data_IF_591579816037
#
_entry.id   IF_591579816037
#
_cell.length_a   1.000
_cell.length_b   1.000
_cell.length_c   1.000
_cell.angle_alpha   90.00
_cell.angle_beta   90.00
_cell.angle_gamma   90.00
#
_symmetry.space_group_name_H-M   'P 1'
#
loop_
_entity.id
_entity.type
_entity.pdbx_description
1 polymer ?
#
# COMPACT_ATOMS: atom_id res chain seq x y z
N UNK A 1 -3.30 -22.44 4.77
CA UNK A 1 -4.11 -20.90 5.11
C UNK A 1 -2.87 -20.18 3.88
N UNK A 2 -3.61 -19.56 2.68
CA UNK A 2 -2.94 -18.75 2.02
C UNK A 2 -1.91 -17.92 2.67
N UNK A 3 -0.52 -17.59 1.90
CA UNK A 3 0.34 -16.81 3.00
C UNK A 3 0.77 -15.86 1.79
N UNK A 4 0.70 -14.45 2.40
CA UNK A 4 1.53 -13.03 1.46
C UNK A 4 2.28 -12.63 2.04
N UNK A 5 3.91 -12.70 1.21
CA UNK A 5 4.86 -12.03 1.91
C UNK A 5 4.86 -10.35 1.33
N UNK A 6 4.82 -9.56 2.36
CA UNK A 6 4.03 -8.30 2.82
C UNK A 6 5.82 -7.58 2.33
N UNK A 7 7.01 -6.73 1.67
CA UNK A 7 8.02 -5.87 1.66
C UNK A 7 7.56 -4.56 1.71
N UNK A 8 7.28 -3.79 3.04
CA UNK A 8 7.50 -2.42 2.95
C UNK A 8 7.89 -2.17 4.07
N UNK A 9 7.80 -0.52 4.15
CA UNK A 9 7.99 0.31 5.73
C UNK A 9 6.96 -0.04 6.71
N UNK A 10 7.14 0.39 8.06
CA UNK A 10 6.59 0.35 9.53
C UNK A 10 6.01 1.84 9.45
N UNK A 11 4.64 1.79 9.47
CA UNK A 11 4.07 2.72 10.19
C UNK A 11 3.82 2.95 11.61
N UNK A 12 4.40 3.74 12.32
CA UNK A 12 4.39 3.84 13.65
C UNK A 12 3.22 4.03 14.27
N UNK A 13 2.01 5.11 13.67
CA UNK A 13 0.81 5.25 13.57
C UNK A 13 0.01 4.19 13.10
N UNK A 14 0.30 3.25 13.05
CA UNK A 14 -0.04 1.35 12.76
C UNK A 14 -1.38 2.01 11.21
N UNK A 15 -1.56 3.28 10.86
CA UNK A 15 -2.72 3.55 10.02
C UNK A 15 -2.45 2.70 8.33
N UNK A 16 -0.92 2.79 7.93
CA UNK A 16 -0.79 2.08 6.58
C UNK A 16 0.69 1.31 6.75
N UNK A 17 1.58 1.24 5.41
CA UNK A 17 2.60 0.38 5.86
C UNK A 17 2.21 -1.26 5.94
N UNK A 18 3.34 -1.81 6.65
CA UNK A 18 2.99 -3.62 7.07
C UNK A 18 1.94 -3.83 7.87
N UNK A 19 1.39 -2.49 9.19
CA UNK A 19 0.74 -2.66 10.03
C UNK A 19 -0.69 -2.56 9.40
N UNK A 20 -1.17 -1.82 8.18
CA UNK A 20 -2.47 -1.84 7.75
C UNK A 20 -2.31 -3.03 6.82
N UNK A 21 -0.86 -3.59 6.27
CA UNK A 21 -1.38 -4.50 5.40
C UNK A 21 -1.23 -5.99 6.28
N UNK A 22 -1.11 -6.28 7.49
CA UNK A 22 -1.16 -7.14 8.09
C UNK A 22 -2.56 -7.64 8.19
N UNK A 23 -3.18 -6.14 9.14
CA UNK A 23 -4.56 -5.96 9.34
C UNK A 23 -5.33 -6.04 8.10
N UNK A 24 -5.21 -5.90 7.07
CA UNK A 24 -5.62 -6.11 6.01
C UNK A 24 -6.06 -7.64 5.32
N UNK A 25 -4.81 -8.79 5.19
CA UNK A 25 -4.31 -9.80 5.32
C UNK A 25 -5.39 -10.60 6.17
N UNK A 26 -5.09 -10.23 7.08
CA UNK A 26 -5.66 -10.66 8.24
C UNK A 26 -7.35 -10.90 8.29
N UNK A 27 -8.12 -9.92 8.19
CA UNK A 27 -9.45 -9.72 7.40
C UNK A 27 -9.77 -10.19 6.34
N UNK A 28 -8.40 -10.29 5.63
CA UNK A 28 -9.41 -11.30 4.31
C UNK A 28 -8.83 -12.89 4.45
N UNK A 29 -8.65 -13.58 5.53
CA UNK A 29 -8.50 -14.66 5.87
C UNK A 29 -7.08 -15.13 4.64
N UNK A 30 -6.21 -14.37 5.11
CA UNK A 30 -4.60 -14.63 4.59
C UNK A 30 -3.71 -14.65 5.89
N UNK A 31 -2.56 -15.36 5.88
CA UNK A 31 -1.67 -15.19 6.52
C UNK A 31 -0.57 -14.01 5.98
N UNK A 32 -0.43 -12.97 6.61
CA UNK A 32 0.47 -12.15 6.21
C UNK A 32 2.09 -12.45 7.05
N UNK A 33 3.20 -12.39 5.81
CA UNK A 33 4.58 -12.15 6.53
C UNK A 33 4.94 -11.62 6.05
N UNK A 34 6.11 -10.32 7.16
CA UNK A 34 7.03 -9.09 6.68
C UNK A 34 8.41 -9.07 6.10
N UNK A 35 8.36 -8.50 5.35
CA UNK A 35 10.09 -7.76 5.34
C UNK A 35 9.84 -5.93 5.63
N UNK A 36 10.81 -5.86 6.77
CA UNK A 36 10.68 -4.25 6.78
C UNK A 36 11.95 -3.86 6.12
N UNK A 37 11.39 -2.61 5.55
CA UNK A 37 12.58 -1.89 4.90
C UNK A 37 13.17 -0.73 5.05
N UNK A 38 12.14 -0.17 6.06
CA UNK A 38 12.33 1.24 7.04
C UNK A 38 11.49 1.34 8.13
N UNK A 39 11.65 2.07 9.05
CA UNK A 39 10.93 2.66 10.59
C UNK A 39 10.26 3.88 10.36
N UNK A 40 9.58 4.11 10.04
CA UNK A 40 9.09 5.50 10.12
C UNK A 40 8.96 6.07 11.78
N UNK A 41 8.92 7.35 11.93
CA UNK A 41 8.01 8.22 13.00
C UNK A 41 7.41 8.63 12.38
N UNK A 42 6.20 7.86 12.62
CA UNK A 42 5.00 8.48 11.59
C UNK A 42 3.95 8.92 12.72
N UNK A 43 2.55 9.82 12.80
CA UNK A 43 1.26 9.84 13.46
C UNK A 43 0.59 10.47 12.02
N UNK A 44 -0.62 10.40 13.24
CA UNK A 44 -1.75 11.48 12.32
C UNK A 44 -1.78 12.87 11.42
N UNK A 45 -0.36 13.28 11.57
CA UNK A 45 0.22 14.83 11.20
C UNK A 45 0.73 14.79 10.17
N UNK A 46 1.64 13.42 10.61
CA UNK A 46 2.73 13.07 8.90
C UNK A 46 3.77 12.71 9.61
N UNK A 47 4.96 12.36 8.54
CA UNK A 47 6.60 12.00 8.59
C UNK A 47 7.11 12.56 9.46
N UNK A 48 7.62 12.19 10.61
CA UNK A 48 8.92 13.16 11.03
C UNK A 48 10.08 12.35 10.77
N UNK A 49 9.95 11.09 10.53
CA UNK A 49 11.60 10.99 10.00
C UNK A 49 11.41 9.40 9.79
N UNK A 50 12.79 8.80 8.75
CA UNK A 50 12.49 7.40 7.94
C UNK A 50 14.36 6.94 8.29
N UNK A 51 14.06 6.02 8.61
CA UNK A 51 15.49 5.02 8.97
C UNK A 51 15.25 3.96 8.19
N UNK A 52 15.70 4.03 7.03
CA UNK A 52 16.13 3.12 6.07
C UNK A 52 16.93 1.14 7.02
N UNK A 53 16.15 0.20 7.08
CA UNK A 53 16.34 -0.93 7.26
C UNK A 53 17.77 -1.31 6.76
N UNK A 54 18.83 -1.75 6.85
CA UNK A 54 20.38 -2.09 6.32
C UNK A 54 20.04 -3.16 5.39
N UNK A 55 20.16 -3.23 4.30
CA UNK A 55 20.05 -4.11 2.88
C UNK A 55 20.41 -5.59 3.51
N UNK A 56 21.88 -5.93 3.84
CA UNK A 56 21.62 -7.22 4.89
C UNK A 56 20.76 -7.93 5.63
N UNK A 57 19.83 -6.70 6.52
CA UNK A 57 18.84 -7.16 7.40
C UNK A 57 17.15 -7.29 6.34
N UNK A 58 17.39 -6.56 5.63
CA UNK A 58 16.55 -7.08 4.35
C UNK A 58 16.17 -8.28 3.59
N UNK A 59 17.73 -8.58 3.13
CA UNK A 59 18.07 -9.69 2.64
C UNK A 59 17.99 -11.00 3.79
N UNK A 60 18.52 -10.96 4.62
CA UNK A 60 17.97 -11.90 6.03
C UNK A 60 16.76 -12.42 6.01
N UNK A 61 16.16 -11.01 5.91
CA UNK A 61 14.49 -11.04 6.32
C UNK A 61 13.86 -12.19 5.24
N UNK A 62 13.81 -11.64 3.57
CA UNK A 62 13.89 -12.11 2.79
C UNK A 62 13.95 -13.44 2.71
N UNK A 63 15.13 -14.16 3.06
CA UNK A 63 15.63 -15.36 3.36
C UNK A 63 14.81 -16.18 4.12
N UNK A 64 14.76 -15.82 5.37
CA UNK A 64 14.13 -16.65 6.49
C UNK A 64 12.89 -16.40 5.98
N UNK A 65 12.12 -15.61 5.24
CA UNK A 65 10.74 -15.89 5.36
C UNK A 65 10.33 -17.15 3.63
N UNK A 66 10.98 -17.01 2.71
CA UNK A 66 10.93 -17.47 1.68
C UNK A 66 11.90 -18.91 1.47
N UNK A 67 12.36 -19.14 2.26
CA UNK A 67 13.61 -20.71 2.51
C UNK A 67 12.22 -21.29 3.53
N UNK A 68 11.77 -21.13 4.58
CA UNK A 68 10.76 -21.84 4.54
C UNK A 68 9.46 -21.68 5.20
N UNK A 69 9.48 -20.72 5.09
CA UNK A 69 7.33 -20.41 5.00
C UNK A 69 7.23 -20.67 3.45
N UNK A 70 7.96 -19.78 2.66
CA UNK A 70 7.01 -19.77 1.51
C UNK A 70 6.13 -18.13 1.73
N UNK A 71 5.79 -18.35 -0.29
CA UNK A 71 5.00 -17.10 -0.67
C UNK A 71 3.64 -18.02 -1.42
N UNK A 72 2.33 -17.56 -1.00
CA UNK A 72 1.47 -17.82 -2.59
C UNK A 72 0.90 -16.08 -2.94
N UNK A 73 1.54 -14.83 -2.66
CA UNK A 73 1.71 -14.03 -3.40
C UNK A 73 2.98 -12.95 -2.77
N UNK A 74 3.46 -11.87 -3.12
CA UNK A 74 3.94 -10.74 -2.75
C UNK A 74 2.97 -9.51 -2.91
N UNK A 75 3.60 -8.74 -2.23
CA UNK A 75 2.98 -7.51 -2.26
C UNK A 75 4.57 -6.40 -1.93
N UNK A 76 4.30 -5.76 -2.53
CA UNK A 76 5.57 -4.47 -2.73
C UNK A 76 4.66 -2.86 -1.73
N UNK A 77 5.59 -2.04 -0.99
CA UNK A 77 4.95 -1.13 -0.64
C UNK A 77 6.46 -0.29 -0.68
N UNK A 78 6.42 1.15 0.14
CA UNK A 78 7.61 1.43 0.61
C UNK A 78 9.10 1.05 0.16
N UNK A 79 10.41 1.06 -0.78
CA UNK A 79 11.00 0.75 -0.34
C UNK A 79 12.19 1.06 -0.30
N UNK A 80 11.70 2.49 0.29
CA UNK A 80 12.88 3.62 0.17
C UNK A 80 14.28 3.65 -0.59
N UNK A 81 15.40 2.83 -0.49
CA UNK A 81 16.69 2.82 -0.83
C UNK A 81 17.17 1.93 -2.59
N UNK A 82 17.85 2.39 -3.66
CA UNK A 82 18.18 1.57 -4.49
C UNK A 82 18.46 -0.08 -4.21
N UNK A 83 19.36 -0.20 -3.66
CA UNK A 83 19.62 -1.53 -2.38
C UNK A 83 18.37 -2.37 -2.38
N UNK A 84 17.73 -1.73 -1.40
CA UNK A 84 16.55 -2.30 -0.95
C UNK A 84 15.69 -2.77 -2.16
N UNK A 85 15.69 -1.95 -3.30
CA UNK A 85 14.81 -2.71 -4.75
C UNK A 85 15.24 -3.46 -5.29
N UNK A 86 17.06 -3.41 -5.10
CA UNK A 86 17.56 -4.43 -5.85
C UNK A 86 17.31 -6.14 -4.89
N UNK A 87 17.91 -5.97 -3.83
CA UNK A 87 17.40 -6.94 -3.07
C UNK A 87 16.13 -7.76 -3.55
N UNK A 88 14.95 -6.56 -3.68
CA UNK A 88 13.44 -7.01 -3.63
C UNK A 88 13.30 -7.69 -4.98
N UNK A 89 14.05 -7.46 -6.13
CA UNK A 89 14.23 -7.72 -7.26
C UNK A 89 14.54 -9.60 -7.09
N UNK A 90 15.97 -9.28 -6.86
CA UNK A 90 16.60 -10.76 -6.76
C UNK A 90 15.62 -11.83 -6.02
N UNK A 91 15.22 -11.58 -5.06
CA UNK A 91 14.37 -12.47 -4.31
C UNK A 91 13.14 -12.38 -5.06
N UNK A 92 12.45 -11.90 -5.86
CA UNK A 92 11.07 -12.09 -5.99
C UNK A 92 11.09 -12.45 -8.33
N UNK A 93 12.29 -12.44 -8.19
CA UNK A 93 12.98 -12.99 -9.67
C UNK A 93 12.52 -14.85 -9.74
N UNK A 94 11.54 -15.09 -10.33
CA UNK A 94 11.48 -16.67 -10.69
C UNK A 94 10.95 -17.26 -9.30
N UNK A 95 9.73 -16.32 -8.34
CA UNK A 95 9.18 -16.81 -7.90
C UNK A 95 7.82 -17.23 -8.15
N UNK A 96 7.36 -18.42 -7.83
CA UNK A 96 5.80 -18.55 -8.20
C UNK A 96 4.99 -18.17 -7.67
N UNK A 97 3.59 -17.46 -7.90
CA UNK A 97 2.36 -16.44 -7.33
C UNK A 97 2.70 -14.87 -8.32
N UNK A 98 1.26 -14.08 -7.83
CA UNK A 98 1.73 -13.04 -8.14
C UNK A 98 2.35 -11.87 -7.61
N UNK A 99 2.80 -10.56 -8.21
CA UNK A 99 3.86 -9.89 -7.53
C UNK A 99 2.78 -8.46 -7.89
N UNK A 100 1.91 -8.41 -6.53
CA UNK A 100 1.16 -6.79 -6.33
C UNK A 100 2.32 -5.58 -6.24
N UNK A 101 2.86 -4.80 -6.76
CA UNK A 101 3.64 -3.46 -6.17
C UNK A 101 2.55 -2.30 -6.37
N UNK A 102 2.43 -1.66 -5.01
CA UNK A 102 2.07 -0.27 -4.94
C UNK A 102 3.50 0.79 -4.94
N UNK A 103 3.38 1.39 -6.06
CA UNK A 103 4.21 2.31 -6.23
C UNK A 103 4.92 3.41 -5.50
N UNK A 104 4.45 3.15 -3.88
CA UNK A 104 4.37 4.25 -3.41
C UNK A 104 5.68 5.59 -2.98
N UNK A 105 5.00 6.60 -4.30
CA UNK A 105 6.31 7.48 -4.27
C UNK A 105 6.02 8.27 -3.51
N UNK A 106 5.17 8.78 -2.15
CA UNK A 106 5.06 10.29 -1.47
C UNK A 106 4.32 9.61 -0.26
N UNK A 107 4.54 10.34 0.32
CA UNK A 107 3.98 10.21 2.21
C UNK A 107 2.90 10.66 1.87
N UNK A 108 1.55 10.86 2.99
CA UNK A 108 0.28 11.29 3.03
C UNK A 108 0.85 12.87 2.46
N UNK A 109 1.55 13.33 3.39
CA UNK A 109 1.81 14.83 3.24
C UNK A 109 2.80 15.60 2.07
N UNK A 110 2.91 14.46 0.63
CA UNK A 110 3.57 15.18 0.56
C UNK A 110 5.51 14.59 0.04
N UNK A 111 5.62 14.37 0.96
CA UNK A 111 7.47 14.16 0.71
C UNK A 111 7.69 12.73 0.41
N UNK A 112 8.56 12.88 -0.84
CA UNK A 112 9.14 11.85 -1.31
C UNK A 112 9.67 10.73 -0.91
N UNK A 113 9.25 9.45 -1.03
CA UNK A 113 9.81 8.33 -0.23
C UNK A 113 10.53 7.31 -0.89
N UNK A 114 11.47 8.03 -1.82
CA UNK A 114 12.47 7.24 -2.68
C UNK A 114 13.25 8.02 -3.09
N UNK A 115 14.73 7.37 -3.22
CA UNK A 115 15.81 8.66 -3.62
C UNK A 115 15.51 7.79 -5.60
N UNK A 116 15.94 8.98 -6.38
CA UNK A 116 16.00 9.27 -8.09
C UNK A 116 16.33 7.39 -8.29
N UNK A 117 17.41 7.36 -7.52
CA UNK A 117 18.38 5.99 -8.07
C UNK A 117 16.92 4.84 -7.63
N UNK A 118 16.34 4.63 -6.73
CA UNK A 118 15.64 4.12 -6.47
C UNK A 118 14.29 3.88 -7.15
N UNK A 119 13.90 5.30 -7.85
CA UNK A 119 12.85 5.09 -8.52
C UNK A 119 13.15 4.47 -10.08
N UNK A 120 14.28 4.86 -10.29
CA UNK A 120 14.55 4.87 -11.71
C UNK A 120 15.35 3.18 -11.44
N UNK A 121 15.38 2.46 -10.60
CA UNK A 121 15.11 1.11 -10.53
C UNK A 121 14.16 0.51 -10.40
N UNK A 122 13.19 0.75 -9.37
CA UNK A 122 11.92 0.47 -9.49
C UNK A 122 11.00 0.41 -10.59
N UNK A 123 11.11 1.57 -11.75
CA UNK A 123 10.78 1.44 -13.38
C UNK A 123 11.03 0.52 -14.21
N UNK A 124 12.42 0.54 -14.07
CA UNK A 124 13.56 -0.65 -14.73
C UNK A 124 13.59 -2.17 -14.52
N UNK A 125 13.38 -2.82 -13.65
CA UNK A 125 13.50 -3.89 -12.62
C UNK A 125 12.41 -4.26 -12.26
N UNK A 126 11.54 -3.69 -11.20
CA UNK A 126 10.55 -4.67 -10.44
C UNK A 126 8.90 -3.82 -11.10
N UNK A 127 8.98 -3.27 -11.35
CA UNK A 127 7.94 -2.99 -12.83
C UNK A 127 7.19 -3.92 -14.09
N UNK A 128 8.70 -4.13 -14.07
CA UNK A 128 8.26 -5.49 -15.50
C UNK A 128 8.31 -6.76 -14.62
N UNK A 129 7.94 -7.30 -13.25
CA UNK A 129 8.43 -8.40 -13.16
C UNK A 129 6.37 -8.60 -12.46
N UNK A 130 6.10 -7.44 -12.11
CA UNK A 130 4.90 -7.03 -11.59
C UNK A 130 3.21 -7.78 -12.04
N UNK A 131 2.74 -8.53 -11.68
CA UNK A 131 1.50 -9.16 -11.87
C UNK A 131 0.91 -7.75 -12.05
N UNK A 132 0.47 -6.76 -10.85
CA UNK A 132 -0.75 -5.78 -11.00
C UNK A 132 0.24 -4.41 -10.18
N UNK A 133 0.25 -3.81 -11.15
CA UNK A 133 1.15 -1.93 -10.37
C UNK A 133 -0.68 -1.41 -9.74
N UNK A 134 -0.44 -0.58 -8.64
CA UNK A 134 -1.48 0.14 -8.00
C UNK A 134 -0.72 1.50 -7.90
N UNK A 135 -0.84 2.31 -8.99
CA UNK A 135 -0.98 3.69 -8.85
C UNK A 135 -1.69 4.56 -8.68
N UNK A 136 -1.71 5.31 -7.62
CA UNK A 136 -2.61 6.72 -7.72
C UNK A 136 -2.19 7.89 -8.84
N UNK A 137 -2.68 8.79 -9.26
CA UNK A 137 -2.20 9.80 -9.90
C UNK A 137 -1.20 10.60 -10.22
N UNK A 138 -0.66 11.16 -9.18
CA UNK A 138 0.40 12.17 -8.88
C UNK A 138 1.60 10.68 -8.58
N UNK A 139 1.69 9.14 -8.18
CA UNK A 139 2.53 8.18 -8.92
C UNK A 139 2.44 7.81 -10.50
N UNK A 140 1.72 7.76 -11.15
CA UNK A 140 1.31 8.16 -12.43
C UNK A 140 2.52 9.14 -13.27
N UNK A 141 2.18 10.21 -12.89
CA UNK A 141 2.72 11.72 -13.35
C UNK A 141 4.82 11.27 -12.97
N UNK A 142 4.95 11.12 -11.80
CA UNK A 142 6.39 10.83 -11.06
C UNK A 142 6.66 9.69 -12.25
N UNK A 143 5.90 8.42 -12.45
CA UNK A 143 6.67 7.22 -13.04
C UNK A 143 6.91 7.25 -14.50
N UNK A 144 5.92 8.09 -14.82
CA UNK A 144 5.28 8.06 -16.73
C UNK A 144 5.48 9.70 -17.10
N UNK A 145 5.66 10.95 -16.37
CA UNK A 145 5.56 11.67 -17.02
C UNK A 145 4.66 12.26 -17.41
N UNK A 146 2.96 11.50 -17.30
CA UNK A 146 1.35 11.28 -17.91
C UNK A 146 0.93 12.09 -16.71
N UNK A 147 0.20 13.23 -16.97
CA UNK A 147 -0.56 14.25 -16.05
C UNK A 147 -2.40 13.38 -16.28
N UNK A 148 -2.68 12.75 -15.14
CA UNK A 148 -4.10 12.64 -15.12
C UNK A 148 -5.02 13.52 -14.36
N UNK A 149 -5.41 14.40 -14.89
CA UNK A 149 -6.19 15.62 -14.38
C UNK A 149 -8.04 15.31 -14.66
N UNK A 150 -8.68 14.62 -15.36
CA UNK A 150 -10.43 13.74 -15.13
C UNK A 150 -9.99 12.66 -15.52
N UNK A 151 -11.06 12.24 -15.38
CA UNK A 151 -11.27 10.52 -15.70
C UNK A 151 -11.40 10.29 -17.25
N UNK A 152 -11.49 11.43 -18.38
CA UNK A 152 -11.16 10.93 -19.11
C UNK A 152 -9.60 10.57 -19.89
N UNK A 153 -8.76 11.29 -18.88
CA UNK A 153 -7.20 10.65 -18.91
C UNK A 153 -6.94 9.45 -18.34
N UNK A 154 -7.70 8.66 -17.98
CA UNK A 154 -6.93 7.54 -17.06
C UNK A 154 -6.74 6.29 -17.94
N UNK A 155 -7.71 6.55 -19.08
CA UNK A 155 -7.03 5.26 -20.41
C UNK A 155 -5.48 5.76 -20.77
N UNK A 156 -5.55 6.96 -20.75
CA UNK A 156 -3.73 7.36 -20.82
C UNK A 156 -2.34 7.27 -20.26
N UNK A 157 -3.43 7.69 -19.18
CA UNK A 157 -2.01 7.52 -17.83
C UNK A 157 -1.86 6.07 -17.37
N UNK A 158 -3.11 4.82 -17.58
CA UNK A 158 -2.59 3.30 -17.53
C UNK A 158 -1.76 2.90 -18.89
N UNK A 159 -2.22 3.37 -19.84
CA UNK A 159 -1.27 3.22 -21.10
C UNK A 159 0.10 3.12 -20.48
N UNK A 160 0.22 4.54 -20.56
CA UNK A 160 2.06 4.88 -20.28
C UNK A 160 2.29 4.02 -19.20
N UNK A 161 1.65 3.74 -17.64
CA UNK A 161 2.59 2.65 -16.70
C UNK A 161 2.42 0.98 -17.50
N UNK A 162 1.50 0.91 -18.47
CA UNK A 162 1.76 -0.49 -19.27
C UNK A 162 3.10 -0.76 -19.89
N UNK A 163 3.46 0.59 -20.34
CA UNK A 163 4.47 1.07 -21.17
C UNK A 163 5.78 0.88 -20.11
N UNK A 164 5.86 0.48 -18.78
CA UNK A 164 6.69 0.18 -17.75
C UNK A 164 7.12 -1.36 -17.93
N UNK A 165 5.98 -1.84 -18.43
CA UNK A 165 6.01 -3.58 -18.70
C UNK A 165 5.33 -4.44 -17.41
N UNK A 166 4.88 -3.88 -16.26
CA UNK A 166 3.44 -4.92 -15.54
C UNK A 166 2.71 -5.30 -16.36
N UNK A 167 1.74 -6.51 -16.37
CA UNK A 167 1.19 -7.41 -16.89
C UNK A 167 -0.36 -6.46 -16.70
N UNK A 168 -0.90 -6.06 -15.42
CA UNK A 168 -2.04 -5.41 -15.29
C UNK A 168 -2.01 -3.64 -14.26
N UNK A 169 -2.47 -2.98 -14.79
CA UNK A 169 -2.58 -1.64 -13.90
C UNK A 169 -3.84 -1.40 -13.33
N UNK A 170 -3.71 -1.30 -12.70
CA UNK A 170 -5.06 -1.12 -11.25
C UNK A 170 -5.02 0.94 -10.94
N UNK A 171 -5.21 1.69 -11.34
CA UNK A 171 -5.21 3.20 -11.45
C UNK A 171 -5.92 3.58 -10.65
N UNK A 172 -5.55 4.18 -9.57
CA UNK A 172 -6.58 4.79 -8.38
C UNK A 172 -6.97 5.78 -8.75
N UNK A 173 -7.99 6.48 -9.23
CA UNK A 173 -8.01 7.89 -9.65
C UNK A 173 -9.56 8.95 -8.57
N UNK A 174 -9.29 8.19 -6.89
CA UNK A 174 -10.04 8.60 -6.14
C UNK A 174 -10.39 9.91 -5.81
N UNK A 175 -9.11 10.41 -6.32
CA UNK A 175 -8.96 11.67 -6.50
C UNK A 175 -9.59 13.06 -7.16
N UNK A 176 -9.97 12.29 -8.00
CA UNK A 176 -10.40 12.95 -9.30
C UNK A 176 -11.64 13.46 -8.90
N UNK A 177 -12.44 14.33 -9.26
CA UNK A 177 -13.62 14.69 -9.41
C UNK A 177 -14.54 14.59 -9.64
N UNK A 178 -15.78 14.06 -8.52
CA UNK A 178 -17.00 13.16 -9.20
C UNK A 178 -16.99 12.03 -8.27
N UNK A 179 -17.25 10.83 -9.03
CA UNK A 179 -17.46 9.57 -8.30
C UNK A 179 -15.84 8.72 -8.44
N UNK A 180 -15.93 8.54 -7.16
CA UNK A 180 -14.20 7.48 -7.69
C UNK A 180 -14.87 6.44 -8.05
N UNK A 181 -13.44 6.84 -9.39
CA UNK A 181 -13.50 5.53 -10.20
C UNK A 181 -12.01 5.22 -10.16
N UNK A 182 -11.70 3.99 -9.64
CA UNK A 182 -9.95 3.23 -10.85
C UNK A 182 -10.71 2.51 -11.90
N UNK A 183 -9.44 2.22 -12.77
CA UNK A 183 -9.06 1.73 -13.86
C UNK A 183 -8.55 0.75 -13.80
N UNK A 184 -8.81 -0.60 -14.07
CA UNK A 184 -8.13 -1.81 -14.16
C UNK A 184 -7.78 -1.89 -15.88
N UNK A 185 -6.52 -2.21 -16.04
CA UNK A 185 -6.43 -2.64 -17.17
C UNK A 185 -5.23 -3.69 -17.81
N UNK A 186 -5.10 -4.38 -18.92
CA UNK A 186 -3.96 -5.07 -19.46
C UNK A 186 -3.36 -4.64 -20.56
N UNK A 187 -4.15 -3.27 -20.92
CA UNK A 187 -4.24 -2.92 -22.24
C UNK A 187 -4.83 -2.97 -23.18
N UNK A 188 -5.61 -4.29 -23.14
CA UNK A 188 -6.77 -4.89 -24.15
C UNK A 188 -8.16 -5.13 -23.01
N UNK A 189 -7.90 -5.30 -22.21
CA UNK A 189 -9.76 -5.72 -20.81
C UNK A 189 -9.48 -3.86 -20.23
N UNK A 190 -10.51 -2.98 -20.08
CA UNK A 190 -10.62 -1.87 -19.48
C UNK A 190 -12.23 -1.88 -18.73
N UNK A 191 -11.92 -1.67 -17.49
CA UNK A 191 -12.51 -1.85 -16.46
C UNK A 191 -12.78 -0.77 -15.51
N UNK A 192 -13.86 -0.14 -14.98
CA UNK A 192 -13.87 1.12 -14.34
C UNK A 192 -14.72 0.55 -13.00
N UNK A 193 -13.83 0.48 -12.23
CA UNK A 193 -14.36 -0.03 -10.15
C UNK A 193 -14.57 1.19 -9.69
N UNK A 194 -16.18 1.45 -9.78
CA UNK A 194 -16.47 2.59 -9.25
C UNK A 194 -16.61 2.41 -7.39
N UNK A 195 -17.19 3.07 -6.63
CA UNK A 195 -17.75 3.38 -5.43
C UNK A 195 -18.37 4.69 -5.05
N UNK A 196 -19.37 4.90 -4.22
CA UNK A 196 -19.90 5.66 -3.68
C UNK A 196 -18.57 6.95 -2.76
N UNK A 197 -18.48 8.06 -2.78
CA UNK A 197 -17.69 9.00 -2.01
C UNK A 197 -18.17 9.19 -1.44
N UNK A 198 -17.09 8.71 0.16
CA UNK A 198 -17.32 8.72 1.73
C UNK A 198 -16.76 10.58 1.70
N UNK A 199 -17.65 11.39 2.17
CA UNK A 199 -17.46 12.31 3.16
C UNK A 199 -16.30 12.32 4.57
N UNK A 200 -14.96 12.12 4.37
CA UNK A 200 -13.89 11.62 5.32
C UNK A 200 -12.93 12.09 4.77
N UNK A 201 -12.25 12.41 6.11
CA UNK A 201 -10.30 12.77 6.18
C UNK A 201 -9.63 12.04 6.67
N UNK A 202 -10.73 10.55 7.20
CA UNK A 202 -9.49 9.70 7.99
C UNK A 202 -9.86 8.77 6.88
N UNK A 203 -8.84 8.73 5.63
CA UNK A 203 -8.11 8.04 4.37
C UNK A 203 -6.84 7.44 4.51
N UNK A 204 -6.00 7.72 6.05
CA UNK A 204 -4.86 7.35 5.91
C UNK A 204 -4.73 5.00 5.74
N UNK A 205 -3.38 5.08 4.69
CA UNK A 205 -3.92 3.73 4.80
C UNK A 205 -4.66 3.39 3.71
N UNK A 206 -5.49 3.82 2.74
CA UNK A 206 -6.03 3.45 1.71
C UNK A 206 -5.26 2.22 0.68
N UNK A 207 -4.32 3.20 0.13
CA UNK A 207 -3.15 2.53 -0.71
C UNK A 207 -2.96 1.21 -0.33
N UNK A 208 -2.10 1.18 0.49
CA UNK A 208 -1.55 -0.22 1.61
C UNK A 208 -2.81 -1.50 1.42
N UNK A 209 -4.43 -0.59 2.21
CA UNK A 209 -5.42 -1.43 2.21
C UNK A 209 -5.84 -2.16 0.70
N UNK A 210 -6.20 -1.57 -0.35
CA UNK A 210 -6.20 -1.79 -1.67
C UNK A 210 -5.41 -2.89 -2.02
N UNK A 211 -3.96 -2.63 -2.48
CA UNK A 211 -2.93 -3.42 -2.63
C UNK A 211 -3.08 -4.57 -2.19
N UNK A 212 -2.81 -4.73 -0.60
CA UNK A 212 -3.12 -5.90 -0.01
C UNK A 212 -4.40 -6.33 0.06
N UNK A 213 -5.20 -6.21 0.27
CA UNK A 213 -6.67 -6.83 -0.27
C UNK A 213 -6.16 -7.51 -1.69
N UNK A 214 -6.11 -6.60 -2.96
CA UNK A 214 -5.35 -7.42 -4.17
C UNK A 214 -4.70 -8.46 -4.25
N UNK A 215 -3.51 -8.10 -3.05
CA UNK A 215 -2.38 -9.46 -3.14
C UNK A 215 -3.25 -10.78 -2.14
N UNK A 216 -4.57 -10.72 -1.15
CA UNK A 216 -5.22 -11.30 -0.50
C UNK A 216 -5.84 -12.16 -1.66
N UNK A 217 -6.71 -11.30 -2.17
CA UNK A 217 -7.71 -12.08 -3.42
C UNK A 217 -6.83 -12.98 -4.06
N UNK A 218 -5.79 -12.10 -4.80
CA UNK A 218 -4.43 -12.99 -6.04
C UNK A 218 -4.31 -14.56 -5.21
N UNK A 219 -3.73 -14.30 -3.77
CA UNK A 219 -2.95 -15.25 -3.33
C UNK A 219 -4.39 -16.57 -2.99
N UNK A 220 -5.41 -16.49 -3.14
CA UNK A 220 -6.47 -17.35 -2.82
C UNK A 220 -6.91 -17.91 -4.26
N UNK A 221 -6.60 -17.28 -5.38
CA UNK A 221 -6.78 -18.44 -6.63
C UNK A 221 -7.61 -17.32 -7.48
N UNK A 222 -8.22 -16.16 -7.10
CA UNK A 222 -8.75 -14.62 -7.97
C UNK A 222 -7.97 -14.92 -9.28
N UNK A 223 -8.38 -14.76 -10.34
CA UNK A 223 -8.14 -13.77 -11.35
C UNK A 223 -8.20 -12.05 -11.21
N UNK A 224 -7.02 -12.36 -12.05
CA UNK A 224 -6.98 -10.07 -11.47
C UNK A 224 -8.37 -9.15 -11.28
N UNK A 225 -9.26 -9.18 -12.42
CA UNK A 225 -10.57 -8.79 -12.33
C UNK A 225 -10.95 -8.68 -11.26
N UNK A 226 -11.30 -10.37 -10.87
CA UNK A 226 -12.13 -10.68 -9.68
C UNK A 226 -11.44 -9.79 -8.13
N UNK A 227 -10.22 -10.47 -8.30
CA UNK A 227 -9.42 -9.43 -7.32
C UNK A 227 -9.32 -8.29 -7.06
N UNK A 228 -9.46 -7.64 -7.81
CA UNK A 228 -9.57 -5.88 -8.35
C UNK A 228 -10.69 -5.29 -7.94
N UNK A 229 -11.97 -6.13 -8.34
CA UNK A 229 -13.40 -5.57 -7.74
C UNK A 229 -13.29 -5.89 -6.29
N UNK A 230 -12.95 -7.04 -5.60
CA UNK A 230 -12.79 -7.64 -4.16
C UNK A 230 -12.15 -6.38 -3.35
N UNK A 231 -10.83 -6.09 -3.66
CA UNK A 231 -9.70 -5.25 -3.20
C UNK A 231 -10.72 -3.85 -3.18
N UNK A 232 -11.26 -3.22 -4.21
CA UNK A 232 -12.05 -2.34 -4.12
C UNK A 232 -13.38 -1.98 -3.53
N UNK A 233 -13.93 -2.79 -3.59
CA UNK A 233 -15.41 -2.81 -2.17
C UNK A 233 -14.32 -2.90 -0.83
N UNK A 234 -13.93 -4.20 -0.54
CA UNK A 234 -13.65 -3.96 0.91
C UNK A 234 -12.48 -2.64 1.13
N UNK A 235 -11.98 -1.91 0.48
CA UNK A 235 -11.14 -0.29 0.43
C UNK A 235 -12.07 0.09 0.66
N UNK A 236 -13.19 0.49 0.23
CA UNK A 236 -14.65 1.64 -0.21
C UNK A 236 -14.88 1.16 1.24
N UNK A 237 -15.28 -0.14 1.96
CA UNK A 237 -15.86 -0.43 3.43
C UNK A 237 -15.10 0.07 4.35
N UNK A 238 -13.56 -0.33 4.40
CA UNK A 238 -12.86 0.34 5.29
C UNK A 238 -12.93 1.91 5.57
N UNK A 239 -12.80 2.54 4.04
CA UNK A 239 -12.79 4.19 4.53
C UNK A 239 -14.12 4.46 4.78
N UNK A 240 -15.46 3.85 4.48
CA UNK A 240 -16.25 4.61 4.89
C UNK A 240 -16.87 4.17 6.97
N UNK A 241 -15.46 3.16 7.18
CA UNK A 241 -15.22 3.05 8.58
C UNK A 241 -14.95 3.60 8.84
N UNK A 242 -13.28 4.79 8.38
CA UNK A 242 -12.71 5.34 9.00
C UNK A 242 -13.23 6.07 10.07
N UNK A 243 -11.85 5.98 10.77
CA UNK A 243 -12.20 7.03 12.53
C UNK A 243 -11.38 7.88 12.83
N UNK A 244 -11.15 8.76 13.60
CA UNK A 244 -10.40 9.89 14.38
C UNK A 244 -9.74 9.45 15.08
N UNK A 245 -8.06 9.35 14.94
CA UNK A 245 -7.06 9.02 15.59
C UNK A 245 -6.33 10.39 15.75
N UNK A 246 -5.93 10.91 16.83
CA UNK A 246 -4.83 11.83 16.90
C UNK A 246 -5.71 13.04 16.44
N UNK A 247 -5.02 14.27 15.52
CA UNK A 247 -5.40 14.98 15.60
C UNK A 247 -5.29 15.64 14.43
N UNK A 248 -5.00 14.50 13.50
CA UNK A 248 -4.49 14.57 11.50
C UNK A 248 -5.53 14.09 11.24
N UNK A 249 -5.26 12.97 10.00
CA UNK A 249 -5.96 12.48 9.05
C UNK A 249 -5.94 11.15 10.13
N UNK A 250 -7.04 10.45 10.30
CA UNK A 250 -7.34 8.64 10.80
C UNK A 250 -7.10 7.65 10.13
N UNK A 251 -6.74 6.48 10.40
CA UNK A 251 -6.68 6.00 9.51
C UNK A 251 -8.31 4.86 9.22
N UNK A 252 -8.46 4.38 7.84
CA UNK A 252 -9.26 3.30 6.97
C UNK A 252 -9.20 2.44 8.46
N UNK A 253 -10.54 1.77 8.66
CA UNK A 253 -10.62 0.55 9.36
C UNK A 253 -11.07 -0.76 8.85
N UNK A 254 -9.56 -1.36 8.30
CA UNK A 254 -9.31 -2.28 7.78
C UNK A 254 -10.61 -3.60 8.63
N UNK A 255 -10.74 -3.89 9.69
CA UNK A 255 -11.45 -5.04 10.30
C UNK A 255 -12.89 -4.43 10.69
N UNK A 256 -13.70 -3.34 10.21
CA UNK A 256 -14.75 -2.70 10.56
C UNK A 256 -16.03 -4.44 10.46
N UNK A 257 -16.05 -4.92 10.06
CA UNK A 257 -16.84 -6.00 10.00
C UNK A 257 -16.90 -7.25 10.81
N UNK A 258 -15.41 -7.25 11.43
CA UNK A 258 -15.38 -8.20 12.50
C UNK A 258 -15.50 -7.41 14.10
N UNK A 259 -15.34 -6.15 14.00
CA UNK A 259 -15.26 -5.44 15.02
C UNK A 259 -15.86 -4.07 14.79
N UNK A 260 -17.03 -4.02 14.41
CA UNK A 260 -18.01 -2.60 14.46
C UNK A 260 -17.41 -2.01 15.72
N UNK A 261 -16.85 -0.03 15.82
CA UNK A 261 -16.61 0.39 16.31
C UNK A 261 -17.89 0.80 17.75
N UNK A 262 -17.65 0.55 18.41
CA UNK A 262 -19.18 0.75 19.72
C UNK A 262 -18.94 2.84 19.02
N UNK A 263 -20.32 3.41 19.54
CA UNK A 263 -20.20 4.62 19.17
C UNK A 263 -19.45 5.03 20.28
N UNK A 264 -18.60 6.13 20.46
CA UNK A 264 -17.05 6.44 21.61
C UNK A 264 -17.84 7.12 22.19
N UNK A 265 -18.27 6.32 23.53
CA UNK A 265 -18.84 7.06 24.70
C UNK A 265 -17.34 7.65 25.42
N UNK A 266 -17.53 8.90 25.65
CA UNK A 266 -16.46 9.94 26.67
C UNK A 266 -14.93 9.81 26.50
N UNK A 267 -14.31 10.39 25.75
CA UNK A 267 -12.97 10.66 25.61
C UNK A 267 -12.26 10.64 26.83
N UNK A 268 -11.49 9.20 27.77
CA UNK A 268 -10.67 9.23 28.39
C UNK A 268 -9.55 9.68 28.03
N UNK A 269 -9.47 10.88 28.80
CA UNK A 269 -8.08 12.23 29.22
C UNK A 269 -6.90 10.83 30.13
N UNK A 270 -5.78 10.88 29.25
CA UNK A 270 -4.67 9.96 30.22
C UNK A 270 -3.97 11.19 30.56
N UNK A 271 -3.74 11.68 31.97
CA UNK A 271 -2.84 12.86 32.55
C UNK A 271 -1.97 12.59 32.51
N UNK A 272 -0.98 12.50 31.95
CA UNK A 272 0.39 12.00 32.02
C UNK A 272 1.40 12.70 32.49
N UNK A 273 1.06 13.05 33.71
CA UNK A 273 1.84 13.59 35.03
C UNK A 273 3.08 13.14 35.00
N UNK A 274 4.37 13.60 35.01
CA UNK A 274 5.97 13.16 35.46
C UNK A 274 6.73 14.00 34.19
N UNK A 275 7.06 14.98 34.27
CA UNK A 275 8.41 15.30 34.47
C UNK A 275 9.83 14.77 35.35
N UNK A 276 10.56 14.30 35.39
CA UNK A 276 11.76 13.42 36.39
C UNK A 276 11.89 15.20 36.89
N UNK A 277 12.53 15.36 37.82
CA UNK A 277 13.77 16.55 38.51
C UNK A 277 14.61 16.34 38.20
N UNK A 278 15.01 17.39 37.50
CA UNK A 278 16.83 18.04 37.83
C UNK A 278 17.29 18.26 38.85
N UNK A 279 18.54 17.05 39.07
CA UNK A 279 18.94 17.30 40.11
C UNK A 279 20.45 16.77 40.06
N UNK A 280 21.04 17.97 39.93
CA UNK A 280 22.69 17.73 40.63
C UNK A 280 23.58 16.48 39.97
#
# INVERSE_FOLDING_TARGET
MRRVLVVAGSDSGGGAGVQADLKTLLACGVHGTTVITAVTAQNSLGVHGVWEVPVDAVRAQLAAVLDDLGTDAVKTGMLAGAATVQAVVDAVTGLPGPLVVDPVGLSTTGAPLHTPKALALLRQALLPLATVVTPNLAEVEQLTGVVVARAGDLRRGAGAMLELGPRWVLLKGGHLPGEPVDLLTDGTTYELLRAPRVDTRHTHGTGCTLASALAAHLARGSDVPQAAAAAKEFVSRAIAAGFPLGRGAGPVHQVAEQHPHPPLAGSVSVNVRGKPPHSC
#
